data_IF_803668999093
#
_entry.id   IF_803668999093
#
_cell.length_a   1.000
_cell.length_b   1.000
_cell.length_c   1.000
_cell.angle_alpha   90.00
_cell.angle_beta   90.00
_cell.angle_gamma   90.00
#
_symmetry.space_group_name_H-M   'P 1'
#
loop_
_entity.id
_entity.type
_entity.pdbx_description
1 polymer ?
#
# COMPACT_ATOMS: atom_id res chain seq x y z
N UNK A 1 20.12 -14.32 -48.04
CA UNK A 1 20.38 -13.59 -47.09
C UNK A 1 19.37 -12.78 -46.75
N UNK A 2 19.06 -13.68 -45.44
CA UNK A 2 17.84 -13.10 -45.08
C UNK A 2 17.63 -13.81 -43.36
N UNK A 3 18.74 -13.91 -42.50
CA UNK A 3 18.56 -14.13 -41.10
C UNK A 3 19.53 -12.74 -40.57
N UNK A 4 19.78 -11.92 -40.74
CA UNK A 4 20.37 -11.00 -39.70
C UNK A 4 19.94 -10.09 -39.43
N UNK A 5 18.78 -9.98 -40.06
CA UNK A 5 17.71 -8.65 -39.66
C UNK A 5 16.85 -8.60 -38.69
N UNK A 6 16.46 -10.00 -38.67
CA UNK A 6 15.24 -10.15 -37.39
C UNK A 6 15.85 -10.41 -36.31
N UNK A 7 17.36 -10.79 -35.87
CA UNK A 7 17.77 -10.78 -34.64
C UNK A 7 17.78 -9.48 -33.89
N UNK A 8 18.25 -8.88 -34.69
CA UNK A 8 18.39 -7.08 -34.20
C UNK A 8 17.36 -6.67 -33.87
N UNK A 9 16.27 -6.54 -34.20
CA UNK A 9 14.53 -6.50 -33.99
C UNK A 9 13.98 -7.24 -32.58
N UNK A 10 14.58 -8.08 -32.48
CA UNK A 10 14.44 -9.07 -31.21
C UNK A 10 15.45 -8.30 -29.93
N UNK A 11 16.17 -7.75 -30.37
CA UNK A 11 17.02 -7.59 -29.21
C UNK A 11 16.84 -5.99 -28.80
N UNK A 12 16.30 -5.63 -30.24
CA UNK A 12 16.01 -3.83 -29.26
C UNK A 12 14.65 -4.01 -28.53
N UNK A 13 13.64 -4.91 -28.99
CA UNK A 13 12.13 -5.60 -28.00
C UNK A 13 12.41 -5.78 -26.63
N UNK A 14 13.63 -6.76 -26.17
CA UNK A 14 13.79 -7.07 -25.36
C UNK A 14 14.20 -5.99 -24.14
N UNK A 15 15.56 -5.22 -25.26
CA UNK A 15 16.08 -4.22 -24.14
C UNK A 15 14.49 -3.12 -24.04
N UNK A 16 14.01 -2.49 -24.73
CA UNK A 16 12.89 -1.61 -25.15
C UNK A 16 12.01 -1.90 -23.61
N UNK A 17 11.57 -2.90 -23.74
CA UNK A 17 10.18 -3.54 -22.46
C UNK A 17 11.56 -3.66 -20.90
N UNK A 18 12.47 -3.60 -21.46
CA UNK A 18 13.03 -3.21 -20.09
C UNK A 18 13.31 -1.54 -19.36
N UNK A 19 13.15 -0.97 -20.70
CA UNK A 19 12.90 0.30 -20.43
C UNK A 19 11.39 0.70 -19.99
N UNK A 20 10.15 0.13 -19.28
CA UNK A 20 9.25 0.32 -18.89
C UNK A 20 9.76 1.22 -17.77
N UNK A 21 9.89 2.59 -17.90
CA UNK A 21 9.38 3.38 -17.02
C UNK A 21 9.22 2.83 -15.17
N UNK A 22 10.38 2.86 -14.45
CA UNK A 22 10.36 3.02 -13.19
C UNK A 22 9.49 4.23 -13.29
N UNK A 23 8.47 4.67 -13.10
CA UNK A 23 7.66 5.89 -12.58
C UNK A 23 8.39 6.24 -11.32
N UNK A 24 9.23 6.93 -10.93
CA UNK A 24 9.97 6.85 -9.61
C UNK A 24 9.57 6.24 -8.56
N UNK A 25 10.09 5.16 -7.89
CA UNK A 25 9.62 4.73 -6.72
C UNK A 25 10.42 6.26 -5.97
N UNK A 26 9.29 6.62 -4.57
CA UNK A 26 8.98 7.70 -3.95
C UNK A 26 10.57 7.40 -3.15
N UNK A 27 11.65 8.12 -3.13
CA UNK A 27 12.55 7.99 -2.20
C UNK A 27 12.58 9.28 -1.19
N UNK A 28 13.47 8.72 -0.16
CA UNK A 28 13.05 9.48 0.92
C UNK A 28 14.04 10.14 1.64
N UNK A 29 14.09 11.18 1.21
CA UNK A 29 15.08 12.29 1.96
C UNK A 29 15.21 13.01 2.51
N UNK A 30 13.83 12.91 3.32
CA UNK A 30 14.13 13.43 4.77
C UNK A 30 13.96 12.81 6.07
N UNK A 31 14.73 13.72 7.03
CA UNK A 31 15.11 13.46 8.11
C UNK A 31 14.03 14.35 8.81
N UNK A 32 12.82 13.48 9.07
CA UNK A 32 12.10 13.86 10.22
C UNK A 32 12.58 13.12 11.25
N UNK A 33 12.28 13.81 12.28
CA UNK A 33 12.59 13.40 14.44
C UNK A 33 12.01 11.92 14.08
N UNK A 34 12.75 11.40 14.49
CA UNK A 34 12.29 9.64 14.75
C UNK A 34 11.16 9.30 15.90
N UNK A 35 10.77 10.39 16.81
CA UNK A 35 9.54 10.61 17.73
C UNK A 35 9.10 12.08 17.81
N UNK A 36 8.50 12.31 16.38
CA UNK A 36 7.46 13.00 17.00
C UNK A 36 6.36 12.61 18.19
N UNK A 37 5.91 13.13 18.79
CA UNK A 37 5.09 12.85 19.90
C UNK A 37 3.89 11.91 19.25
N UNK A 38 3.79 10.71 19.42
CA UNK A 38 1.80 9.84 18.85
C UNK A 38 1.18 11.05 19.23
N UNK A 39 0.54 11.05 18.53
CA UNK A 39 -0.52 12.06 18.20
C UNK A 39 -1.67 12.24 19.06
N UNK A 40 -2.57 12.68 20.14
CA UNK A 40 -2.84 12.75 21.40
C UNK A 40 -4.11 11.81 20.95
N UNK A 41 -4.16 11.22 19.90
CA UNK A 41 -5.25 10.21 19.52
C UNK A 41 -4.48 8.78 19.88
N UNK A 42 -3.66 8.37 20.42
CA UNK A 42 -3.28 6.91 20.23
C UNK A 42 -4.06 5.92 21.64
N UNK A 43 -4.54 7.01 22.20
CA UNK A 43 -5.50 5.77 23.09
C UNK A 43 -6.45 5.03 21.90
N UNK A 44 -6.59 5.13 20.91
CA UNK A 44 -7.57 4.36 20.02
C UNK A 44 -6.60 3.34 18.74
N UNK A 45 -5.44 2.82 18.93
CA UNK A 45 -5.22 2.12 18.07
C UNK A 45 -6.09 0.86 18.05
N UNK A 46 -6.61 0.73 16.98
CA UNK A 46 -7.97 -0.45 17.09
C UNK A 46 -7.51 -1.75 16.91
N UNK A 47 -7.97 -2.38 17.79
CA UNK A 47 -7.59 -4.00 18.09
C UNK A 47 -7.31 -4.62 16.95
N UNK A 48 -7.87 -4.38 15.52
CA UNK A 48 -8.18 -5.00 14.12
C UNK A 48 -6.21 -4.64 14.09
N UNK A 49 -5.92 -3.66 14.33
CA UNK A 49 -4.73 -3.38 13.71
C UNK A 49 -3.71 -3.68 14.69
N UNK A 50 -3.74 -3.91 15.76
CA UNK A 50 -2.79 -4.66 16.61
C UNK A 50 -2.83 -6.56 16.43
N UNK A 51 -3.54 -6.86 16.27
CA UNK A 51 -4.09 -7.88 16.05
C UNK A 51 -3.42 -8.18 14.47
N UNK A 52 -3.04 -7.87 13.38
CA UNK A 52 -3.40 -7.59 12.00
C UNK A 52 -1.88 -7.05 12.02
N UNK A 53 -0.97 -6.36 12.74
CA UNK A 53 0.41 -6.16 13.11
C UNK A 53 0.84 -7.04 13.52
N UNK A 54 1.09 -7.72 14.57
CA UNK A 54 1.13 -9.10 15.38
C UNK A 54 1.30 -10.26 14.13
N UNK A 55 0.37 -10.30 13.42
CA UNK A 55 -0.04 -11.93 12.25
C UNK A 55 1.20 -11.08 11.41
N UNK A 56 0.86 -10.12 10.58
CA UNK A 56 1.71 -9.51 9.50
C UNK A 56 3.61 -10.09 9.87
N UNK A 57 3.49 -9.17 11.55
CA UNK A 57 5.44 -9.45 11.55
C UNK A 57 5.76 -10.51 11.95
N UNK A 58 4.83 -11.53 12.35
CA UNK A 58 5.27 -13.24 12.58
C UNK A 58 5.26 -13.62 11.13
N UNK A 59 4.63 -13.01 9.95
CA UNK A 59 4.47 -13.98 8.70
C UNK A 59 5.53 -12.94 8.07
N UNK A 60 6.25 -11.62 8.33
CA UNK A 60 7.32 -10.96 7.30
C UNK A 60 8.95 -12.10 8.25
N UNK A 61 8.83 -12.36 9.75
CA UNK A 61 9.82 -13.53 10.26
C UNK A 61 10.28 -14.48 9.27
N UNK A 62 8.95 -15.28 9.44
CA UNK A 62 8.45 -16.28 8.45
C UNK A 62 9.01 -16.39 6.90
N UNK A 63 8.56 -15.06 6.26
CA UNK A 63 9.46 -15.03 5.05
C UNK A 63 10.48 -14.23 4.78
N UNK A 64 11.26 -14.21 5.93
CA UNK A 64 12.64 -13.56 5.98
C UNK A 64 12.52 -12.02 5.01
N UNK A 65 11.00 -11.54 5.08
CA UNK A 65 11.00 -10.25 4.21
C UNK A 65 11.46 -8.91 5.21
N UNK A 66 12.47 -8.44 4.61
CA UNK A 66 13.24 -6.99 5.21
C UNK A 66 12.69 -5.94 5.18
N UNK A 67 11.42 -5.93 3.74
CA UNK A 67 10.83 -4.23 4.03
C UNK A 67 10.35 -3.72 5.19
N UNK A 68 10.42 -2.52 5.23
CA UNK A 68 9.43 -1.54 6.71
C UNK A 68 7.82 -1.96 6.11
N UNK A 69 7.32 -2.06 7.20
CA UNK A 69 6.22 -2.03 6.80
C UNK A 69 5.20 -1.17 8.25
N UNK A 70 4.32 -0.64 7.50
CA UNK A 70 4.28 0.92 8.39
C UNK A 70 2.17 0.43 7.93
N UNK A 71 1.78 0.91 9.60
CA UNK A 71 0.29 1.24 9.69
C UNK A 71 0.02 2.55 9.73
N UNK A 72 -0.71 3.01 9.28
CA UNK A 72 -1.88 3.93 9.15
C UNK A 72 -3.33 4.00 8.94
N UNK A 73 -3.72 4.79 10.18
CA UNK A 73 -5.14 4.42 10.76
C UNK A 73 -5.53 5.98 9.68
N UNK A 74 -6.95 5.76 9.19
CA UNK A 74 -7.75 6.63 8.04
C UNK A 74 -8.12 8.05 8.83
N UNK A 75 -8.12 9.07 8.16
CA UNK A 75 -8.83 10.43 9.00
C UNK A 75 -10.07 9.95 8.30
N UNK A 76 -11.46 10.65 8.78
CA UNK A 76 -12.66 10.88 8.52
C UNK A 76 -12.72 11.60 7.37
N UNK A 77 -13.18 11.40 6.22
CA UNK A 77 -13.35 12.35 5.07
C UNK A 77 -14.76 12.11 5.13
N UNK A 78 -15.96 12.74 3.84
CA UNK A 78 -16.97 12.82 3.75
C UNK A 78 -17.75 11.19 4.36
N UNK A 79 -19.08 11.30 4.84
CA UNK A 79 -19.51 10.17 5.20
C UNK A 79 -19.52 9.12 4.48
N UNK A 80 -18.78 7.73 5.14
CA UNK A 80 -18.41 6.44 4.74
C UNK A 80 -16.80 6.37 4.24
N UNK A 81 -16.58 7.84 3.68
CA UNK A 81 -15.07 7.87 3.03
C UNK A 81 -14.03 7.84 4.53
N UNK A 82 -12.94 7.08 3.95
CA UNK A 82 -11.78 7.29 4.46
C UNK A 82 -10.53 7.42 3.98
N UNK A 83 -9.86 8.35 4.97
CA UNK A 83 -8.89 9.28 3.70
C UNK A 83 -7.19 8.84 4.29
N UNK A 84 -6.04 9.12 3.78
CA UNK A 84 -5.27 8.93 4.56
C UNK A 84 -4.28 10.18 3.40
N UNK A 85 -3.23 10.61 4.24
CA UNK A 85 -2.17 11.54 3.41
C UNK A 85 -1.57 11.43 2.21
N UNK A 86 -1.39 11.82 1.26
CA UNK A 86 -0.31 11.31 0.37
C UNK A 86 1.20 11.72 0.66
N UNK A 87 1.07 11.99 1.35
CA UNK A 87 2.55 12.54 2.43
C UNK A 87 3.27 11.24 3.17
N UNK A 88 3.20 10.37 2.53
CA UNK A 88 3.92 8.85 3.13
C UNK A 88 5.01 9.42 4.36
N UNK A 89 4.72 8.87 5.81
CA UNK A 89 5.77 8.85 6.68
C UNK A 89 6.76 7.64 6.19
N UNK A 90 7.98 8.38 5.67
CA UNK A 90 9.27 7.67 5.53
C UNK A 90 10.54 8.01 6.42
N UNK A 91 11.32 7.03 6.68
CA UNK A 91 12.81 6.98 6.87
C UNK A 91 13.68 7.04 6.03
N UNK A 92 14.62 8.03 6.50
CA UNK A 92 16.16 8.35 5.43
C UNK A 92 16.54 6.93 4.86
N UNK A 93 16.58 6.79 3.25
CA UNK A 93 17.19 5.74 2.81
C UNK A 93 16.49 4.59 2.54
N UNK A 94 14.97 4.82 2.53
CA UNK A 94 14.12 4.12 2.32
C UNK A 94 13.25 4.37 0.67
N UNK A 95 13.35 3.48 0.00
CA UNK A 95 12.55 3.25 -1.08
C UNK A 95 10.56 3.30 -0.89
N UNK A 96 9.52 3.94 -1.13
CA UNK A 96 8.34 3.38 -1.31
C UNK A 96 8.28 1.94 -2.44
N UNK A 97 7.48 1.29 -2.06
CA UNK A 97 7.54 0.17 -2.97
C UNK A 97 6.17 -0.31 -2.88
N UNK A 98 5.06 -0.22 -1.73
CA UNK A 98 3.14 -1.00 -2.21
C UNK A 98 2.90 0.22 -1.15
N UNK A 99 1.46 0.71 -1.62
CA UNK A 99 0.52 0.54 -0.52
C UNK A 99 -0.76 -0.26 -0.82
N UNK A 100 -1.29 -0.78 0.45
CA UNK A 100 -2.86 -1.33 0.16
C UNK A 100 -3.23 -0.63 1.65
N UNK A 101 -4.93 -0.47 0.80
CA UNK A 101 -5.87 0.04 2.06
C UNK A 101 -6.38 -1.60 2.39
N UNK A 102 -6.20 -1.81 3.40
CA UNK A 102 -6.67 -2.90 4.09
C UNK A 102 -8.31 -3.00 5.00
N UNK A 103 -9.08 -3.57 4.39
CA UNK A 103 -10.52 -3.80 5.15
C UNK A 103 -10.60 -4.91 5.86
N UNK A 104 -10.76 -4.44 7.69
CA UNK A 104 -11.03 -5.65 8.55
C UNK A 104 -12.20 -6.05 8.18
N UNK A 105 -12.66 -7.67 7.54
CA UNK A 105 -13.44 -7.95 7.23
C UNK A 105 -13.57 -9.36 8.32
N UNK A 106 -14.67 -10.02 8.52
CA UNK A 106 -14.83 -11.58 8.68
C UNK A 106 -14.42 -12.11 7.54
N UNK A 107 -13.19 -12.50 7.06
CA UNK A 107 -13.01 -13.00 5.43
C UNK A 107 -13.90 -14.36 5.29
N UNK A 108 -14.32 -15.19 6.64
CA UNK A 108 -14.90 -16.46 6.31
C UNK A 108 -16.95 -16.40 6.31
N UNK A 109 -17.01 -14.89 6.46
CA UNK A 109 -18.26 -14.49 6.29
C UNK A 109 -19.02 -13.58 5.20
N UNK A 110 -17.53 -12.83 4.93
CA UNK A 110 -17.53 -11.42 3.60
C UNK A 110 -16.29 -11.69 3.00
N UNK A 111 -17.11 -11.73 1.56
CA UNK A 111 -16.43 -12.37 0.39
C UNK A 111 -16.17 -10.60 -0.12
N UNK A 112 -14.83 -10.44 -1.48
CA UNK A 112 -14.95 -9.52 -1.81
C UNK A 112 -16.16 -8.92 -2.67
N UNK A 113 -16.76 -9.86 -3.27
CA UNK A 113 -17.92 -9.53 -4.03
C UNK A 113 -19.14 -8.86 -3.19
N UNK A 114 -19.65 -9.06 -1.83
CA UNK A 114 -20.23 -8.25 -1.08
C UNK A 114 -19.69 -6.61 -0.69
N UNK A 115 -18.83 -6.13 -0.94
CA UNK A 115 -18.28 -4.83 -0.89
C UNK A 115 -17.87 -4.39 -2.23
N UNK A 116 -18.39 -3.02 -2.49
CA UNK A 116 -18.09 -1.99 -3.55
C UNK A 116 -16.48 -1.46 -3.01
N UNK A 117 -15.73 -0.92 -3.41
CA UNK A 117 -14.30 -0.18 -3.04
C UNK A 117 -14.67 0.85 -4.17
N UNK A 118 -14.41 2.24 -3.77
CA UNK A 118 -14.17 3.31 -4.70
C UNK A 118 -12.93 4.35 -4.24
N UNK A 119 -12.17 4.86 -5.31
CA UNK A 119 -11.38 5.52 -4.65
C UNK A 119 -12.95 7.10 -5.11
N UNK A 120 -12.46 7.90 -4.44
CA UNK A 120 -13.27 9.40 -4.16
C UNK A 120 -12.15 10.80 -4.70
N UNK A 121 -11.21 10.10 -4.04
CA UNK A 121 -9.79 11.23 -4.24
C UNK A 121 -8.20 10.55 -4.70
N UNK A 122 -7.53 10.88 -5.68
CA UNK A 122 -7.35 11.96 -6.23
C UNK A 122 -8.26 12.19 -7.35
N UNK A 123 -8.45 10.79 -7.84
CA UNK A 123 -9.17 10.08 -8.93
C UNK A 123 -10.02 9.01 -8.79
N UNK A 124 -11.24 9.21 -9.17
CA UNK A 124 -12.71 7.99 -8.85
C UNK A 124 -12.63 6.78 -9.43
N UNK A 125 -12.58 5.66 -9.08
CA UNK A 125 -12.48 4.48 -9.44
C UNK A 125 -12.62 3.36 -8.80
N UNK A 126 -13.28 2.29 -9.28
CA UNK A 126 -13.50 1.17 -8.62
C UNK A 126 -12.12 0.30 -8.21
N UNK A 127 -12.16 -0.21 -7.14
CA UNK A 127 -11.08 -0.95 -6.71
C UNK A 127 -11.19 -2.41 -6.92
N UNK A 128 -10.10 -3.36 -7.25
CA UNK A 128 -10.63 -4.66 -7.08
C UNK A 128 -9.82 -5.40 -5.66
N UNK A 129 -10.34 -6.01 -5.14
CA UNK A 129 -9.74 -6.89 -4.18
C UNK A 129 -8.43 -7.35 -5.09
N UNK A 130 -7.11 -7.00 -4.03
CA UNK A 130 -5.96 -7.87 -3.89
C UNK A 130 -5.86 -9.26 -3.94
N UNK A 131 -5.69 -10.30 -4.30
CA UNK A 131 -5.38 -11.86 -4.52
C UNK A 131 -4.02 -12.43 -4.29
N UNK A 132 -3.21 -11.74 -5.00
CA UNK A 132 -1.60 -12.47 -4.73
C UNK A 132 -1.07 -12.03 -2.94
N UNK A 133 -0.09 -13.39 -3.07
CA UNK A 133 0.25 -13.36 -2.03
C UNK A 133 1.19 -12.83 -1.02
N UNK A 134 0.80 -12.05 -0.20
CA UNK A 134 1.62 -10.48 0.16
C UNK A 134 2.08 -10.89 1.78
N UNK A 135 2.84 -10.53 2.40
CA UNK A 135 3.84 -10.23 4.07
C UNK A 135 2.50 -10.58 4.86
N UNK A 136 1.26 -9.25 4.51
CA UNK A 136 -0.15 -9.68 5.32
C UNK A 136 -1.31 -10.90 5.49
N UNK A 137 -1.38 -11.02 6.65
CA UNK A 137 -1.85 -12.41 6.93
C UNK A 137 -3.13 -12.54 6.25
N UNK A 138 -3.84 -13.29 5.67
CA UNK A 138 -5.00 -13.21 4.56
C UNK A 138 -6.42 -12.93 5.89
N UNK A 139 -6.26 -13.48 7.38
CA UNK A 139 -7.37 -13.15 8.52
C UNK A 139 -7.43 -11.81 8.58
N UNK A 140 -6.07 -10.90 8.18
CA UNK A 140 -6.44 -9.51 8.53
C UNK A 140 -7.54 -8.74 7.93
N UNK A 141 -7.98 -9.32 6.65
CA UNK A 141 -9.26 -8.87 5.89
C UNK A 141 -8.84 -8.58 4.35
N UNK A 142 -9.78 -7.75 3.88
CA UNK A 142 -9.53 -7.86 2.43
C UNK A 142 -8.51 -6.77 2.06
N UNK A 143 -7.61 -6.60 0.97
CA UNK A 143 -6.36 -5.90 0.92
C UNK A 143 -6.80 -5.86 -0.83
N UNK A 144 -6.79 -4.05 -1.12
CA UNK A 144 -6.65 -3.52 -1.99
C UNK A 144 -5.80 -2.38 -2.10
N UNK A 145 -4.93 -3.18 -3.44
CA UNK A 145 -3.80 -2.03 -3.69
C UNK A 145 -3.70 -0.60 -4.46
N UNK A 146 -3.25 0.11 -3.56
CA UNK A 146 -3.18 2.02 -3.95
C UNK A 146 -2.19 2.41 -4.34
N UNK A 147 -1.07 1.79 -4.17
CA UNK A 147 0.15 2.29 -4.95
C UNK A 147 0.60 3.26 -5.57
N UNK A 148 -0.24 3.08 -6.71
CA UNK A 148 -0.49 4.16 -7.85
C UNK A 148 -0.82 5.35 -7.63
N UNK A 149 -2.05 5.33 -6.56
CA UNK A 149 -2.51 6.66 -6.37
C UNK A 149 -1.69 7.22 -5.06
N UNK A 150 -0.46 7.19 -4.09
CA UNK A 150 0.36 7.39 -3.89
C UNK A 150 1.76 8.03 -4.59
N UNK A 151 1.72 7.13 -5.93
CA UNK A 151 2.94 7.68 -6.60
C UNK A 151 2.76 8.66 -8.02
N UNK A 152 1.82 9.31 -7.93
CA UNK A 152 1.26 9.68 -9.24
C UNK A 152 1.59 11.38 -8.68
N UNK A 153 2.11 11.98 -9.84
CA UNK A 153 1.63 13.53 -9.99
C UNK A 153 0.72 14.12 -9.48
N UNK A 154 -0.56 13.92 -9.20
CA UNK A 154 -1.65 14.48 -8.89
C UNK A 154 -1.64 15.16 -7.65
N UNK A 155 -2.36 16.42 -8.10
CA UNK A 155 -2.53 17.40 -7.62
C UNK A 155 -2.93 17.72 -6.12
N UNK A 156 -3.91 16.56 -5.59
CA UNK A 156 -4.48 15.91 -4.23
C UNK A 156 -3.53 15.90 -3.60
N UNK A 157 -3.77 16.27 -2.33
CA UNK A 157 -2.94 15.91 -0.65
C UNK A 157 -3.11 14.59 -0.01
N UNK A 158 -4.25 14.34 -0.76
CA UNK A 158 -5.02 12.85 0.33
C UNK A 158 -5.32 11.86 -1.09
N UNK A 159 -5.24 10.08 -0.62
CA UNK A 159 -6.18 9.38 -1.17
C UNK A 159 -7.19 8.71 0.20
N UNK A 160 -8.33 9.13 -0.96
CA UNK A 160 -9.89 8.50 -0.32
C UNK A 160 -10.35 7.55 -0.94
N UNK A 161 -11.14 7.05 0.22
CA UNK A 161 -11.86 5.51 -0.42
C UNK A 161 -13.40 5.44 0.24
N UNK A 162 -14.43 5.29 -0.67
CA UNK A 162 -15.47 4.75 0.06
C UNK A 162 -15.84 3.47 -0.09
N UNK A 163 -16.24 3.02 1.09
CA UNK A 163 -16.65 1.83 1.20
C UNK A 163 -18.28 1.41 0.91
N UNK A 164 -18.83 0.86 0.19
CA UNK A 164 -20.44 0.46 -0.35
C UNK A 164 -20.39 -1.20 0.34
N UNK A 165 -21.70 -1.55 1.03
CA UNK A 165 -21.98 -2.80 0.81
C UNK A 165 -22.95 -2.79 -0.44
N UNK A 166 -22.62 -3.87 -1.26
CA UNK A 166 -23.39 -3.78 -2.55
C UNK A 166 -24.91 -4.54 -2.10
N UNK A 167 -25.17 -5.39 -1.11
CA UNK A 167 -26.02 -5.62 -0.67
C UNK A 167 -26.56 -4.80 0.96
N UNK A 168 -27.82 -4.90 0.75
CA UNK A 168 -28.40 -4.40 2.29
C UNK A 168 -28.47 -5.31 3.31
N UNK A 169 -27.44 -5.61 3.69
CA UNK A 169 -26.87 -6.52 5.08
C UNK A 169 -27.61 -6.27 5.75
N UNK A 170 -28.73 -6.38 6.30
CA UNK A 170 -29.49 -5.84 6.97
C UNK A 170 -29.39 -6.36 9.13
N UNK A 171 -27.95 -5.46 9.54
CA UNK A 171 -27.68 -5.58 11.06
C UNK A 171 -26.80 -5.85 11.45
N UNK A 172 -25.70 -5.93 10.45
CA UNK A 172 -24.61 -6.10 11.39
C UNK A 172 -23.02 -5.36 10.23
N UNK A 173 -22.43 -4.54 11.20
CA UNK A 173 -21.40 -3.58 10.30
C UNK A 173 -20.40 -4.16 9.67
N UNK A 174 -20.27 -4.97 8.42
CA UNK A 174 -19.69 -5.51 7.73
C UNK A 174 -17.85 -5.25 7.75
N UNK A 175 -17.40 -4.23 8.46
CA UNK A 175 -16.13 -4.05 8.82
C UNK A 175 -16.49 -4.15 10.36
N UNK A 176 -15.36 -4.54 10.81
CA UNK A 176 -14.96 -5.28 12.31
C UNK A 176 -14.25 -3.66 13.10
N UNK A 177 -13.63 -2.85 12.07
CA UNK A 177 -13.25 -1.49 12.30
C UNK A 177 -12.86 -0.82 11.12
N UNK A 178 -12.53 0.76 11.07
CA UNK A 178 -12.13 1.31 10.31
C UNK A 178 -11.09 0.54 9.52
N UNK A 179 -11.14 1.32 8.16
CA UNK A 179 -9.78 0.45 7.09
C UNK A 179 -8.67 1.55 7.25
N UNK A 180 -7.43 0.46 7.64
CA UNK A 180 -6.13 1.47 7.43
C UNK A 180 -5.22 0.86 6.52
N UNK A 181 -4.41 1.40 6.33
CA UNK A 181 -3.46 2.10 5.11
C UNK A 181 -2.40 0.99 5.44
N UNK A 182 -1.65 0.25 4.74
CA UNK A 182 0.51 -0.53 5.00
C UNK A 182 0.42 -0.62 3.67
N UNK A 183 1.64 0.19 4.06
CA UNK A 183 2.77 0.81 3.25
C UNK A 183 4.06 0.39 3.76
N UNK A 184 4.43 -0.56 2.69
CA UNK A 184 5.81 -1.26 2.05
C UNK A 184 6.91 -0.30 1.41
N UNK A 185 8.04 -0.86 2.85
CA UNK A 185 9.67 0.11 2.13
C UNK A 185 10.43 -0.59 2.01
N UNK A 186 11.28 -0.45 0.89
CA UNK A 186 12.89 -0.89 0.83
C UNK A 186 13.71 -0.14 1.27
N UNK A 187 14.97 -0.54 2.61
CA UNK A 187 15.60 -0.41 2.80
C UNK A 187 16.63 0.03 1.33
N UNK A 188 17.41 1.15 0.90
CA UNK A 188 18.44 1.09 -0.22
C UNK A 188 19.66 0.34 0.41
N UNK A 189 20.40 0.06 0.18
CA UNK A 189 21.90 0.03 0.74
C UNK A 189 22.67 1.22 0.88
N UNK A 190 23.43 1.17 2.03
CA UNK A 190 24.11 2.71 1.89
C UNK A 190 25.24 2.77 0.59
N UNK A 191 25.10 3.78 -0.49
CA UNK A 191 26.09 3.89 -1.45
C UNK A 191 27.57 3.66 -0.86
N UNK A 192 27.98 3.03 -1.46
CA UNK A 192 29.36 2.55 -1.57
C UNK A 192 30.24 3.73 -2.15
N UNK A 193 30.67 4.89 -0.79
CA UNK A 193 31.00 5.91 -1.34
C UNK A 193 32.73 4.76 -1.74
N UNK A 194 33.32 4.92 -2.70
CA UNK A 194 34.76 4.64 -2.99
C UNK A 194 35.80 5.60 -2.17
N UNK A 195 36.30 4.61 -1.11
CA UNK A 195 37.06 5.38 -0.43
C UNK A 195 38.41 4.83 -1.74
N UNK A 196 38.47 6.14 -2.23
CA UNK A 196 40.18 6.58 -3.20
C UNK A 196 40.48 6.36 -2.36
N UNK A 197 41.67 5.61 -2.66
CA UNK A 197 42.71 5.88 -2.14
C UNK A 197 43.82 6.53 -2.72
#
# INVERSE_FOLDING_TARGET
MMGRAHFTLLLSFVLLSRLQRVKGAIRCTETKPLLSELPVGVSQLSECVLECTGLTYFKKLRLQDKRTIKFQMCTEGDPGEYCWSKDLNCTHGESFQHAFALLPVNTSAVGPEMLEVKTTSPTATTLQAHDSPTTLAESCGLLYEVTQLFSGDDTGKSVCLQVATVDQVQGHPVLKCPPYLVTFWQRNPPDRQECGG
#
